data_IF_944196302584
#
_entry.id   IF_944196302584
#
_cell.length_a   1.000
_cell.length_b   1.000
_cell.length_c   1.000
_cell.angle_alpha   90.00
_cell.angle_beta   90.00
_cell.angle_gamma   90.00
#
_symmetry.space_group_name_H-M   'P 1'
#
loop_
_entity.id
_entity.type
_entity.pdbx_description
1 polymer ?
#
# COMPACT_ATOMS: atom_id res chain seq x y z
N UNK A 1 -51.35 11.67 20.15
CA UNK A 1 -51.11 11.77 20.75
C UNK A 1 -50.74 10.25 22.04
N UNK A 2 -50.03 10.59 23.02
CA UNK A 2 -49.41 9.96 24.23
C UNK A 2 -47.82 10.34 24.00
N UNK A 3 -47.93 11.47 25.19
CA UNK A 3 -46.21 11.49 25.35
C UNK A 3 -46.74 10.50 26.49
N UNK A 4 -44.80 9.78 26.74
CA UNK A 4 -44.80 9.35 28.63
C UNK A 4 -43.55 9.95 28.89
N UNK A 5 -44.00 10.81 30.48
CA UNK A 5 -42.47 11.30 30.63
C UNK A 5 -41.99 10.17 31.82
N UNK A 6 -40.78 10.14 31.75
CA UNK A 6 -40.13 8.92 32.95
C UNK A 6 -38.98 9.95 33.54
N UNK A 7 -38.95 10.44 35.04
CA UNK A 7 -38.05 11.11 35.38
C UNK A 7 -37.31 10.23 35.87
N UNK A 8 -35.89 11.55 36.65
CA UNK A 8 -35.16 11.11 36.87
C UNK A 8 -34.73 10.83 38.35
N UNK A 9 -33.63 9.34 38.23
CA UNK A 9 -32.82 9.42 40.11
C UNK A 9 -31.21 9.60 40.29
N UNK A 10 -31.43 10.80 40.25
CA UNK A 10 -29.95 11.82 40.78
C UNK A 10 -29.61 10.55 42.67
N UNK A 11 -28.50 9.65 42.12
CA UNK A 11 -27.46 9.14 43.40
C UNK A 11 -26.32 10.06 43.39
N UNK A 12 -26.64 11.08 44.23
CA UNK A 12 -25.10 11.24 45.20
C UNK A 12 -24.78 10.55 46.39
N UNK A 13 -23.11 10.54 46.38
CA UNK A 13 -22.59 9.70 47.02
C UNK A 13 -21.29 10.52 47.36
N UNK A 14 -21.29 10.74 49.15
CA UNK A 14 -20.33 11.61 49.43
C UNK A 14 -19.15 10.78 49.95
N UNK A 15 -18.15 11.36 49.72
CA UNK A 15 -16.81 11.35 50.23
C UNK A 15 -16.62 10.76 52.05
N UNK A 16 -15.70 9.76 52.14
CA UNK A 16 -15.58 8.97 53.29
C UNK A 16 -14.02 9.24 53.82
N UNK A 17 -13.39 9.91 53.83
CA UNK A 17 -12.09 9.79 54.49
C UNK A 17 -11.99 10.03 56.26
N UNK A 18 -11.17 8.36 55.95
CA UNK A 18 -10.27 8.30 57.37
C UNK A 18 -8.70 7.60 56.92
N UNK A 19 -8.20 8.61 57.63
CA UNK A 19 -6.86 8.32 57.99
C UNK A 19 -6.43 7.65 59.32
N UNK A 20 -6.16 6.27 59.36
CA UNK A 20 -5.39 5.87 60.58
C UNK A 20 -3.33 5.33 60.27
N UNK A 21 -3.19 6.01 61.01
CA UNK A 21 -1.73 5.66 61.36
C UNK A 21 -1.17 4.31 62.07
N UNK A 22 -0.36 3.34 61.83
CA UNK A 22 -0.01 2.66 63.12
C UNK A 22 1.04 1.77 62.25
N UNK A 23 2.27 2.64 63.23
CA UNK A 23 3.44 2.11 63.08
C UNK A 23 3.63 0.71 63.43
N UNK A 24 4.29 -0.30 62.99
CA UNK A 24 5.28 -1.07 62.97
C UNK A 24 6.83 -1.59 63.03
N UNK A 25 7.25 -0.85 64.11
CA UNK A 25 8.42 -1.52 64.30
C UNK A 25 8.94 -2.59 63.66
N UNK A 26 9.88 -2.90 62.29
CA UNK A 26 10.74 -4.15 62.02
C UNK A 26 12.08 -4.09 62.65
N UNK A 27 12.49 -5.28 63.72
CA UNK A 27 13.25 -5.54 64.14
C UNK A 27 14.74 -6.03 63.00
N UNK A 28 15.47 -5.76 63.20
CA UNK A 28 16.96 -5.97 62.41
C UNK A 28 17.33 -7.65 62.03
N UNK A 29 17.51 -7.61 60.90
CA UNK A 29 18.01 -9.35 61.11
C UNK A 29 19.18 -9.38 60.13
N UNK A 30 20.08 -9.15 61.29
CA UNK A 30 21.68 -9.32 60.31
C UNK A 30 21.68 -10.47 59.92
N UNK A 31 22.16 -10.83 58.45
CA UNK A 31 22.25 -11.52 57.54
C UNK A 31 24.10 -11.65 57.20
N UNK A 32 24.43 -12.41 57.52
CA UNK A 32 25.64 -12.88 57.53
C UNK A 32 25.97 -13.33 55.83
N UNK A 33 27.86 -12.34 55.80
CA UNK A 33 27.71 -12.47 54.48
C UNK A 33 28.38 -13.59 54.01
N UNK A 34 27.74 -14.07 52.63
CA UNK A 34 28.61 -15.47 52.50
C UNK A 34 29.51 -15.13 50.97
N UNK A 35 31.15 -14.48 51.58
CA UNK A 35 31.68 -14.58 50.33
C UNK A 35 31.37 -15.61 48.98
N UNK A 36 31.15 -15.08 47.99
CA UNK A 36 31.57 -15.58 47.03
C UNK A 36 32.99 -15.34 46.62
N UNK A 37 33.61 -16.44 46.13
CA UNK A 37 34.80 -16.05 45.68
C UNK A 37 34.83 -15.96 43.87
N UNK A 38 35.41 -14.88 43.14
CA UNK A 38 35.35 -14.90 42.00
C UNK A 38 36.08 -15.68 41.50
N UNK A 39 35.48 -16.56 41.11
CA UNK A 39 36.60 -17.28 39.84
C UNK A 39 36.32 -17.12 38.23
N UNK A 40 37.94 -16.44 37.66
CA UNK A 40 37.94 -15.99 36.30
C UNK A 40 37.72 -16.92 35.53
N UNK A 41 36.86 -16.74 34.88
CA UNK A 41 36.98 -18.22 33.46
C UNK A 41 37.49 -17.26 32.66
N UNK A 42 38.92 -17.15 32.11
CA UNK A 42 39.45 -16.51 30.82
C UNK A 42 39.18 -17.61 29.76
N UNK A 43 38.15 -17.20 29.21
CA UNK A 43 38.18 -17.06 27.60
C UNK A 43 39.23 -16.86 26.61
N UNK A 44 39.96 -18.14 26.52
CA UNK A 44 40.39 -17.94 25.09
C UNK A 44 39.89 -18.15 23.71
N UNK A 45 40.00 -16.75 23.26
CA UNK A 45 39.42 -16.76 21.96
C UNK A 45 40.70 -17.32 20.94
N UNK A 46 40.77 -18.69 20.34
CA UNK A 46 40.84 -19.04 19.40
C UNK A 46 40.51 -18.19 18.16
N UNK A 47 41.22 -17.20 17.52
CA UNK A 47 41.83 -16.67 16.50
C UNK A 47 41.58 -17.08 15.30
N UNK A 48 40.06 -18.01 14.41
CA UNK A 48 40.44 -18.09 13.10
C UNK A 48 41.08 -17.16 12.33
N UNK A 49 41.87 -17.68 11.91
CA UNK A 49 42.51 -17.22 10.66
C UNK A 49 42.16 -17.06 9.22
N UNK A 50 41.49 -15.84 8.69
CA UNK A 50 40.63 -15.94 7.52
C UNK A 50 41.95 -15.94 6.46
N UNK A 51 42.63 -16.50 5.97
CA UNK A 51 43.41 -16.00 4.75
C UNK A 51 42.82 -15.16 3.50
N UNK A 52 43.72 -14.11 3.90
CA UNK A 52 42.79 -13.06 2.56
C UNK A 52 43.44 -13.17 1.61
N UNK A 53 42.07 -13.64 0.55
CA UNK A 53 42.17 -13.51 -0.59
C UNK A 53 42.95 -12.34 -1.35
N UNK A 54 44.17 -12.63 -1.69
CA UNK A 54 44.72 -11.44 -2.86
C UNK A 54 43.84 -11.44 -3.66
N UNK A 55 43.18 -9.91 -4.00
CA UNK A 55 42.57 -9.64 -5.65
C UNK A 55 43.83 -9.29 -5.84
N UNK A 56 44.79 -9.46 -6.70
CA UNK A 56 45.51 -8.62 -7.81
C UNK A 56 44.74 -7.85 -8.21
N UNK A 57 45.01 -6.35 -8.45
CA UNK A 57 45.06 -4.95 -8.99
C UNK A 57 45.56 -5.61 -10.28
N UNK A 58 44.15 -5.58 -11.41
CA UNK A 58 44.48 -4.83 -12.95
C UNK A 58 44.89 -3.63 -12.67
N UNK A 59 45.57 -3.24 -13.45
CA UNK A 59 46.04 -2.07 -13.66
C UNK A 59 45.29 -1.24 -14.72
N UNK A 60 44.80 -0.89 -15.19
CA UNK A 60 43.96 0.04 -16.17
C UNK A 60 45.29 1.11 -16.77
N UNK A 61 45.95 0.75 -17.55
CA UNK A 61 46.87 1.51 -18.50
C UNK A 61 45.84 2.75 -18.70
N UNK A 62 46.65 3.99 -18.32
CA UNK A 62 46.55 5.71 -19.16
C UNK A 62 46.33 5.31 -20.67
N UNK A 63 45.47 5.43 -21.56
CA UNK A 63 45.98 5.75 -22.63
C UNK A 63 46.20 7.03 -22.72
N UNK A 64 47.07 7.76 -23.58
CA UNK A 64 47.36 9.10 -23.61
C UNK A 64 47.29 9.45 -24.89
N UNK A 65 45.98 9.84 -25.28
CA UNK A 65 45.57 10.39 -26.32
C UNK A 65 46.86 11.95 -26.98
N UNK A 66 47.49 11.46 -27.77
CA UNK A 66 48.30 12.16 -28.17
C UNK A 66 46.96 13.56 -29.58
N UNK A 67 46.64 14.54 -28.98
CA UNK A 67 46.03 15.42 -29.64
C UNK A 67 46.62 15.71 -31.29
N UNK A 68 45.60 15.35 -32.07
CA UNK A 68 45.91 15.44 -33.20
C UNK A 68 45.26 17.54 -33.43
N UNK A 69 46.77 17.59 -34.34
CA UNK A 69 46.57 19.44 -34.60
C UNK A 69 45.91 19.45 -35.81
N UNK A 70 44.59 19.71 -35.95
CA UNK A 70 44.16 20.75 -37.21
C UNK A 70 44.95 21.86 -37.66
N UNK A 71 45.78 21.37 -38.47
CA UNK A 71 46.19 23.12 -38.99
C UNK A 71 44.98 23.44 -40.04
N UNK A 72 44.77 25.20 -39.74
CA UNK A 72 43.64 25.59 -40.71
C UNK A 72 43.62 25.81 -41.88
N UNK A 73 43.31 25.73 -43.14
CA UNK A 73 42.81 25.84 -43.94
C UNK A 73 42.51 27.56 -44.44
N UNK A 74 43.42 28.42 -44.81
CA UNK A 74 42.61 29.40 -45.14
C UNK A 74 42.48 29.49 -46.69
N UNK A 75 40.74 29.55 -46.86
CA UNK A 75 40.28 29.54 -48.15
C UNK A 75 40.80 31.39 -48.38
N UNK A 76 41.05 31.14 -49.43
CA UNK A 76 41.21 32.72 -50.68
C UNK A 76 39.68 32.91 -51.02
N UNK A 77 39.41 33.87 -51.10
CA UNK A 77 38.15 34.71 -51.45
C UNK A 77 38.10 34.51 -52.91
N UNK A 78 37.06 34.07 -53.85
CA UNK A 78 37.05 34.43 -55.24
C UNK A 78 35.64 35.58 -55.18
N UNK A 79 36.60 36.65 -55.88
CA UNK A 79 35.51 38.23 -56.48
C UNK A 79 35.10 37.50 -57.45
N UNK A 80 33.57 37.42 -57.51
CA UNK A 80 32.78 37.14 -58.94
C UNK A 80 32.22 38.38 -58.86
N UNK A 81 32.53 39.20 -60.38
CA UNK A 81 32.06 40.05 -60.85
C UNK A 81 30.62 40.22 -61.28
N UNK A 82 29.82 41.06 -60.64
CA UNK A 82 28.40 41.49 -61.17
C UNK A 82 28.53 42.02 -63.09
N UNK A 83 27.57 40.98 -63.58
CA UNK A 83 27.30 41.25 -64.49
C UNK A 83 25.80 41.49 -65.09
N UNK A 84 25.06 42.09 -65.02
CA UNK A 84 23.86 42.38 -65.01
C UNK A 84 23.25 42.03 -66.42
N UNK A 85 22.36 41.63 -66.78
CA UNK A 85 21.39 41.30 -67.97
C UNK A 85 19.78 41.74 -67.66
N UNK A 86 20.04 43.16 -68.20
CA UNK A 86 18.85 43.69 -68.72
C UNK A 86 17.76 41.98 -69.83
N UNK A 87 16.21 42.17 -69.47
CA UNK A 87 15.41 41.54 -70.06
C UNK A 87 14.08 42.22 -70.29
N UNK A 88 14.07 42.68 -71.36
CA UNK A 88 12.87 43.70 -71.49
C UNK A 88 11.19 42.86 -71.57
N UNK A 89 10.30 43.87 -71.09
CA UNK A 89 9.02 42.89 -70.82
C UNK A 89 8.11 42.49 -72.63
N UNK A 90 7.69 41.40 -72.18
CA UNK A 90 6.32 41.25 -73.03
C UNK A 90 5.09 40.43 -72.17
N UNK A 91 4.41 41.59 -72.92
CA UNK A 91 2.99 41.16 -72.83
C UNK A 91 2.47 39.66 -72.91
N UNK A 92 1.86 39.25 -72.44
CA UNK A 92 0.93 37.83 -72.08
C UNK A 92 -0.48 38.06 -71.35
N UNK A 93 -1.77 38.29 -72.14
CA UNK A 93 -2.96 38.13 -72.13
C UNK A 93 -3.86 37.59 -70.64
N UNK A 94 -4.52 38.38 -70.41
CA UNK A 94 -5.27 37.69 -69.25
C UNK A 94 -5.97 36.54 -70.00
N UNK A 95 -6.05 35.67 -69.24
CA UNK A 95 -7.66 34.43 -68.92
C UNK A 95 -7.91 34.31 -67.50
N UNK A 96 -8.99 34.95 -67.37
CA UNK A 96 -9.80 35.32 -66.13
C UNK A 96 -10.67 33.37 -66.37
N UNK A 97 -9.83 32.72 -65.24
CA UNK A 97 -10.75 31.64 -64.53
C UNK A 97 -11.79 31.81 -63.28
N UNK A 98 -12.82 32.17 -63.41
CA UNK A 98 -13.67 31.85 -61.73
C UNK A 98 -13.60 30.98 -61.47
N UNK A 99 -13.24 30.56 -60.39
CA UNK A 99 -13.41 29.36 -59.60
C UNK A 99 -13.60 30.04 -58.02
N UNK A 100 -14.22 30.31 -57.47
CA UNK A 100 -14.54 30.59 -56.06
C UNK A 100 -14.43 29.28 -55.31
N UNK A 101 -13.80 29.25 -54.82
CA UNK A 101 -13.57 28.48 -53.05
C UNK A 101 -12.45 29.15 -52.57
N UNK A 102 -12.96 29.75 -51.57
CA UNK A 102 -12.34 30.61 -50.16
C UNK A 102 -11.73 29.40 -49.74
N UNK A 103 -10.69 28.72 -49.72
CA UNK A 103 -9.66 28.28 -48.80
C UNK A 103 -8.89 29.24 -47.92
N UNK A 104 -9.23 29.41 -47.12
CA UNK A 104 -8.20 30.36 -46.03
C UNK A 104 -7.62 29.48 -45.92
N UNK A 105 -6.33 30.15 -46.80
CA UNK A 105 -4.72 29.26 -46.24
C UNK A 105 -4.42 29.99 -45.24
N UNK A 106 -4.22 30.01 -44.10
CA UNK A 106 -3.45 30.45 -42.80
C UNK A 106 -1.77 30.19 -43.35
N UNK A 107 -1.42 31.26 -43.92
CA UNK A 107 0.08 31.28 -43.70
C UNK A 107 0.86 30.79 -42.64
N UNK A 108 1.12 29.90 -42.46
CA UNK A 108 1.96 29.22 -41.44
C UNK A 108 3.65 29.92 -41.18
N UNK A 109 3.41 30.92 -40.89
CA UNK A 109 4.98 32.03 -40.35
C UNK A 109 5.61 30.81 -40.33
N UNK A 110 7.14 30.66 -40.90
CA UNK A 110 8.01 29.79 -40.68
C UNK A 110 8.74 29.89 -38.98
N UNK A 111 7.77 29.84 -38.17
CA UNK A 111 8.18 29.90 -36.47
C UNK A 111 9.06 28.28 -36.02
N UNK A 112 10.09 28.97 -36.02
CA UNK A 112 10.76 27.29 -35.50
C UNK A 112 10.60 26.40 -34.35
N UNK A 113 9.36 27.17 -33.37
CA UNK A 113 8.70 26.67 -32.16
C UNK A 113 7.60 25.88 -32.41
N UNK A 114 7.05 25.86 -33.64
CA UNK A 114 5.66 25.67 -34.44
C UNK A 114 5.65 23.63 -34.32
N UNK A 115 4.51 23.30 -34.10
CA UNK A 115 4.68 21.88 -33.87
C UNK A 115 3.36 21.54 -34.99
N UNK A 116 3.54 21.08 -36.18
CA UNK A 116 2.50 21.11 -37.16
C UNK A 116 2.17 19.78 -37.16
N UNK A 117 0.75 19.31 -36.16
CA UNK A 117 0.54 17.93 -36.19
C UNK A 117 -1.23 17.92 -37.24
N UNK A 118 -0.97 17.02 -38.65
CA UNK A 118 -2.13 17.39 -39.20
C UNK A 118 -3.43 16.97 -38.05
N UNK A 119 -4.60 17.17 -38.26
CA UNK A 119 -5.76 16.86 -37.34
C UNK A 119 -6.19 15.53 -37.10
N UNK A 120 -6.08 14.76 -38.81
CA UNK A 120 -6.87 13.26 -38.77
C UNK A 120 -5.54 12.58 -38.06
N UNK A 121 -4.18 13.06 -38.25
CA UNK A 121 -3.43 12.16 -37.45
C UNK A 121 -3.22 12.31 -35.70
N UNK A 122 -3.51 13.74 -35.39
CA UNK A 122 -3.73 13.88 -34.17
C UNK A 122 -5.01 12.94 -33.56
N UNK A 123 -6.56 13.49 -34.06
CA UNK A 123 -7.28 12.22 -33.64
C UNK A 123 -6.91 10.91 -33.68
N UNK A 124 -6.26 10.21 -34.70
CA UNK A 124 -5.72 9.03 -34.62
C UNK A 124 -4.95 8.64 -33.44
N UNK A 125 -4.56 9.60 -33.30
CA UNK A 125 -3.18 9.53 -31.92
C UNK A 125 -3.49 9.81 -30.97
N UNK A 126 -5.39 9.82 -30.73
CA UNK A 126 -6.28 10.48 -29.58
C UNK A 126 -5.11 11.65 -28.56
N UNK A 127 -5.13 12.63 -29.63
CA UNK A 127 -4.59 13.66 -29.04
C UNK A 127 -6.04 14.44 -28.33
N UNK A 128 -5.96 14.96 -27.55
CA UNK A 128 -7.34 16.10 -26.65
C UNK A 128 -6.36 17.05 -25.85
N UNK A 129 -7.16 18.46 -26.71
CA UNK A 129 -7.44 19.16 -25.89
C UNK A 129 -8.21 20.11 -24.89
N UNK A 130 -7.94 20.94 -24.09
CA UNK A 130 -9.03 21.12 -22.97
C UNK A 130 -8.57 22.86 -23.08
N UNK A 131 -9.42 24.19 -22.60
CA UNK A 131 -9.03 25.14 -22.01
C UNK A 131 -8.75 25.19 -20.61
N UNK A 132 -7.64 25.58 -19.90
CA UNK A 132 -7.55 25.11 -18.87
C UNK A 132 -8.60 26.59 -17.93
N UNK A 133 -9.27 26.29 -17.02
CA UNK A 133 -9.49 27.39 -16.22
C UNK A 133 -8.80 27.32 -14.61
N UNK A 134 -9.14 28.15 -14.26
CA UNK A 134 -8.75 27.98 -12.97
C UNK A 134 -9.54 27.58 -11.94
N UNK A 135 -9.08 26.30 -10.95
CA UNK A 135 -10.22 25.67 -10.17
C UNK A 135 -9.64 25.25 -9.02
N UNK A 136 -10.66 24.54 -8.02
CA UNK A 136 -10.15 24.41 -6.49
C UNK A 136 -9.36 23.32 -6.58
N UNK A 137 -8.03 24.00 -6.02
CA UNK A 137 -7.01 22.61 -5.89
C UNK A 137 -6.64 22.49 -4.63
N UNK A 138 -6.51 20.80 -3.96
CA UNK A 138 -6.45 20.58 -2.45
C UNK A 138 -4.72 20.17 -2.58
N UNK A 139 -4.22 21.61 -1.90
CA UNK A 139 -2.73 21.50 -1.02
C UNK A 139 -2.25 19.80 -1.20
N UNK A 140 -1.35 19.28 -1.45
CA UNK A 140 -0.94 18.16 -1.36
C UNK A 140 0.14 17.93 -0.85
N UNK A 141 0.43 16.95 0.25
CA UNK A 141 1.73 15.95 0.69
C UNK A 141 1.77 14.82 0.46
N UNK A 142 2.94 15.00 -0.65
CA UNK A 142 3.35 13.72 -0.91
C UNK A 142 4.28 12.79 -0.17
N UNK A 143 3.82 11.64 -0.02
CA UNK A 143 4.73 10.68 1.46
C UNK A 143 4.95 9.45 0.87
N UNK A 144 5.33 8.17 1.44
CA UNK A 144 4.88 6.56 1.48
C UNK A 144 4.11 6.66 2.77
N UNK A 145 3.83 5.42 2.13
CA UNK A 145 2.69 4.51 2.79
C UNK A 145 2.93 3.14 3.01
N UNK A 146 1.95 2.40 3.60
CA UNK A 146 1.85 0.89 3.19
C UNK A 146 0.38 0.49 3.51
N UNK A 147 -0.41 -0.43 2.61
CA UNK A 147 -1.42 -1.24 2.71
C UNK A 147 -1.51 -1.81 3.86
N UNK A 148 -2.20 -1.69 4.86
CA UNK A 148 -2.51 -3.03 6.37
C UNK A 148 -3.63 -3.51 6.07
N UNK A 149 -3.66 -4.98 6.21
CA UNK A 149 -5.49 -5.36 6.66
C UNK A 149 -5.95 -4.70 8.03
N UNK A 150 -7.21 -4.72 7.74
CA UNK A 150 -7.88 -3.87 8.56
C UNK A 150 -7.65 -4.64 9.85
N UNK A 151 -8.19 -3.83 10.97
CA UNK A 151 -8.11 -4.78 12.28
C UNK A 151 -9.64 -5.53 12.74
N UNK A 152 -9.38 -7.12 12.77
CA UNK A 152 -10.35 -7.85 12.75
C UNK A 152 -10.56 -8.45 11.33
N UNK A 153 -9.50 -7.85 10.03
CA UNK A 153 -9.27 -8.65 8.99
C UNK A 153 -8.81 -9.89 9.41
N UNK A 154 -7.72 -9.91 9.93
CA UNK A 154 -6.65 -11.40 10.03
C UNK A 154 -7.11 -11.93 11.79
N UNK A 155 -6.95 -13.16 11.21
CA UNK A 155 -6.90 -14.61 12.26
C UNK A 155 -6.09 -15.30 12.56
N UNK A 156 -5.38 -15.53 13.21
CA UNK A 156 -4.54 -16.36 13.74
C UNK A 156 -4.95 -17.41 13.80
N UNK A 157 -5.15 -19.37 13.50
CA UNK A 157 -5.35 -20.31 13.43
C UNK A 157 -4.45 -20.85 14.23
N UNK A 158 -4.70 -21.40 15.31
CA UNK A 158 -4.11 -22.25 16.65
C UNK A 158 -4.50 -23.72 16.68
N UNK A 159 -3.58 -24.48 16.81
CA UNK A 159 -3.94 -26.11 17.45
C UNK A 159 -4.75 -26.03 18.67
N UNK A 160 -5.99 -26.92 18.91
CA UNK A 160 -7.17 -26.73 19.46
C UNK A 160 -6.22 -28.02 20.32
N UNK A 161 -5.80 -28.75 19.92
CA UNK A 161 -5.67 -30.30 20.40
C UNK A 161 -4.16 -30.34 19.83
N UNK A 162 -3.56 -31.52 20.65
CA UNK A 162 -2.02 -32.40 20.91
C UNK A 162 -2.17 -32.90 19.31
N UNK A 163 -1.29 -33.11 18.11
CA UNK A 163 -1.61 -34.34 17.01
C UNK A 163 -0.77 -34.09 16.19
N UNK A 164 -0.99 -34.94 14.92
CA UNK A 164 -0.32 -34.96 13.50
C UNK A 164 -1.40 -34.37 12.87
N UNK A 165 -0.99 -33.15 12.39
CA UNK A 165 -1.39 -32.32 11.13
C UNK A 165 -1.91 -33.41 10.02
N UNK A 166 -3.44 -33.21 9.27
CA UNK A 166 -3.84 -34.19 8.21
C UNK A 166 -4.28 -32.73 7.38
N UNK A 167 -3.82 -32.52 6.32
CA UNK A 167 -5.36 -31.74 5.26
C UNK A 167 -6.07 -32.68 5.15
N UNK A 168 -7.33 -31.45 4.19
CA UNK A 168 -8.13 -32.42 3.70
C UNK A 168 -8.30 -32.26 2.43
N UNK A 169 -7.27 -31.15 1.58
CA UNK A 169 -7.45 -31.16 0.42
C UNK A 169 -6.15 -29.87 0.66
N UNK A 170 -5.17 -29.56 -1.00
CA UNK A 170 -3.39 -29.47 -1.11
C UNK A 170 -3.84 -27.81 -0.65
N UNK A 171 -3.36 -27.04 0.40
CA UNK A 171 -3.34 -25.90 1.15
C UNK A 171 -1.99 -24.96 0.62
N UNK A 172 -2.53 -23.62 0.15
CA UNK A 172 -1.30 -22.69 0.50
C UNK A 172 -1.84 -22.00 0.31
N UNK A 173 -0.22 -20.84 0.73
CA UNK A 173 -1.12 -19.15 0.07
C UNK A 173 -1.38 -18.63 -0.52
N UNK A 174 -2.30 -18.08 -0.10
CA UNK A 174 -3.67 -17.25 -1.25
C UNK A 174 -4.68 -18.14 -1.48
N UNK A 175 -5.01 -19.36 -0.75
CA UNK A 175 -5.84 -20.42 -1.11
C UNK A 175 -7.23 -19.47 -0.59
N UNK A 176 -8.20 -19.92 -1.17
CA UNK A 176 -9.52 -19.53 -0.44
C UNK A 176 -10.04 -20.16 0.24
N UNK A 177 -10.87 -19.32 1.90
CA UNK A 177 -11.59 -20.53 2.42
C UNK A 177 -12.71 -19.76 3.09
N UNK A 178 -13.45 -20.38 3.05
CA UNK A 178 -15.32 -19.67 3.63
C UNK A 178 -15.39 -19.82 5.24
N UNK A 179 -16.12 -18.93 5.71
CA UNK A 179 -16.05 -19.10 7.69
C UNK A 179 -16.66 -20.70 7.88
N UNK A 180 -15.79 -20.58 9.07
CA UNK A 180 -16.52 -22.32 9.24
C UNK A 180 -16.16 -23.27 8.45
N UNK A 181 -15.38 -23.40 7.80
CA UNK A 181 -14.50 -24.26 6.22
C UNK A 181 -13.94 -24.87 7.64
N UNK A 182 -13.90 -26.45 7.29
CA UNK A 182 -12.82 -27.14 7.83
C UNK A 182 -11.20 -27.60 7.00
N UNK A 183 -10.27 -26.67 7.61
CA UNK A 183 -8.74 -26.46 6.76
C UNK A 183 -7.81 -28.17 6.83
N UNK A 184 -7.96 -28.46 8.15
CA UNK A 184 -7.09 -29.16 8.28
C UNK A 184 -7.73 -30.23 9.22
N UNK A 185 -7.23 -31.94 10.18
CA UNK A 185 -7.74 -32.18 11.20
C UNK A 185 -6.00 -32.35 11.92
N UNK A 186 -6.55 -32.21 13.54
CA UNK A 186 -5.58 -32.92 14.29
C UNK A 186 -5.58 -34.10 14.83
N UNK A 187 -5.18 -35.25 14.53
CA UNK A 187 -5.20 -36.62 14.96
C UNK A 187 -4.54 -36.89 15.91
N UNK A 188 -4.26 -37.69 16.76
CA UNK A 188 -3.81 -38.05 17.95
C UNK A 188 -3.65 -39.85 18.32
N UNK A 189 -4.50 -40.43 17.12
CA UNK A 189 -4.71 -41.91 17.07
C UNK A 189 -3.56 -42.63 17.19
N UNK A 190 -2.42 -42.34 16.65
CA UNK A 190 -1.59 -43.00 16.77
C UNK A 190 -0.01 -42.50 17.57
N UNK A 191 -0.39 -41.64 18.87
CA UNK A 191 0.27 -41.18 19.81
C UNK A 191 0.05 -42.08 20.98
N UNK A 192 0.81 -42.03 21.95
CA UNK A 192 1.22 -43.30 23.02
C UNK A 192 0.09 -42.87 24.07
N UNK A 193 -0.19 -41.65 23.73
CA UNK A 193 -1.67 -40.76 25.00
C UNK A 193 -2.93 -41.00 24.01
N UNK A 194 -2.98 -41.34 23.19
CA UNK A 194 -4.18 -41.54 22.48
C UNK A 194 -4.94 -40.06 21.93
N UNK A 195 -6.04 -40.69 21.16
CA UNK A 195 -6.78 -39.22 21.05
C UNK A 195 -7.37 -38.87 22.43
N UNK A 196 -7.27 -37.16 22.34
CA UNK A 196 -7.71 -36.72 23.40
C UNK A 196 -9.28 -36.81 23.69
N UNK A 197 -10.00 -36.74 22.39
CA UNK A 197 -11.62 -36.48 22.31
C UNK A 197 -12.13 -38.11 22.50
N UNK A 198 -11.15 -39.26 22.23
CA UNK A 198 -11.83 -40.21 22.41
C UNK A 198 -11.62 -40.58 24.10
N UNK A 199 -10.63 -39.67 24.85
CA UNK A 199 -10.51 -40.04 26.58
C UNK A 199 -11.79 -39.22 27.13
N UNK A 200 -11.70 -38.22 26.12
CA UNK A 200 -12.45 -37.03 27.48
C UNK A 200 -14.17 -37.64 27.15
N UNK A 201 -14.18 -38.73 25.99
CA UNK A 201 -15.65 -39.58 25.42
C UNK A 201 -15.82 -40.52 27.20
N UNK A 202 -14.58 -41.11 27.44
CA UNK A 202 -14.61 -42.40 28.20
C UNK A 202 -14.70 -41.41 29.50
N UNK A 203 -14.32 -40.73 29.57
CA UNK A 203 -14.15 -39.35 31.23
C UNK A 203 -15.41 -39.20 31.18
N UNK A 204 -15.89 -38.60 30.52
CA UNK A 204 -18.04 -38.41 30.38
C UNK A 204 -18.71 -39.32 31.12
N UNK A 205 -18.72 -40.40 29.82
CA UNK A 205 -19.43 -41.69 29.77
C UNK A 205 -19.48 -42.09 31.67
N UNK A 206 -18.03 -42.12 32.03
CA UNK A 206 -17.74 -42.60 33.45
C UNK A 206 -17.93 -41.94 34.41
N UNK A 207 -18.35 -40.79 34.49
CA UNK A 207 -18.79 -39.79 34.91
C UNK A 207 -20.18 -39.47 35.44
N UNK A 208 -20.88 -39.88 34.23
CA UNK A 208 -22.13 -39.67 34.32
C UNK A 208 -22.82 -40.87 34.57
N UNK A 209 -22.17 -42.75 34.75
CA UNK A 209 -22.76 -43.14 35.42
C UNK A 209 -22.42 -43.25 37.13
N UNK A 210 -21.52 -42.44 37.25
CA UNK A 210 -21.46 -42.38 38.49
C UNK A 210 -22.49 -41.48 39.14
N UNK A 211 -22.59 -40.26 37.93
CA UNK A 211 -23.57 -39.12 38.78
C UNK A 211 -25.29 -39.94 38.96
N UNK A 212 -25.91 -40.22 38.14
CA UNK A 212 -26.56 -41.23 37.40
C UNK A 212 -26.56 -42.23 38.91
N UNK A 213 -25.64 -43.13 39.38
CA UNK A 213 -25.84 -43.85 40.56
C UNK A 213 -26.12 -42.91 41.44
N UNK A 214 -25.31 -41.52 41.80
CA UNK A 214 -25.13 -40.67 43.33
C UNK A 214 -26.37 -40.45 42.88
N UNK A 215 -27.33 -39.47 42.06
CA UNK A 215 -28.30 -39.11 41.99
C UNK A 215 -29.73 -40.17 43.18
N UNK A 216 -29.72 -41.38 42.19
CA UNK A 216 -30.43 -42.05 43.05
C UNK A 216 -30.19 -42.14 44.76
N UNK A 217 -29.02 -41.99 45.27
CA UNK A 217 -28.26 -42.65 46.23
C UNK A 217 -28.77 -41.65 47.23
N UNK A 218 -28.43 -40.17 46.91
CA UNK A 218 -28.42 -39.05 47.50
C UNK A 218 -30.54 -38.88 47.92
N UNK A 219 -31.06 -39.23 46.80
CA UNK A 219 -32.38 -39.24 46.78
C UNK A 219 -33.20 -40.68 48.24
N UNK A 220 -32.60 -41.49 48.59
CA UNK A 220 -32.55 -42.34 49.70
C UNK A 220 -31.97 -41.83 50.26
N UNK A 221 -30.87 -40.65 51.24
CA UNK A 221 -30.19 -40.71 51.99
C UNK A 221 -29.17 -41.60 52.25
N UNK A 222 -28.46 -42.17 51.20
CA UNK A 222 -27.82 -43.42 51.21
C UNK A 222 -26.46 -42.67 50.93
N UNK A 223 -25.80 -41.38 50.86
CA UNK A 223 -24.77 -40.57 50.68
C UNK A 223 -24.94 -39.30 51.04
N UNK A 224 -24.15 -38.58 51.50
CA UNK A 224 -24.46 -37.39 51.95
C UNK A 224 -24.36 -36.20 50.65
N UNK A 225 -24.92 -34.87 50.71
CA UNK A 225 -25.30 -33.92 49.96
C UNK A 225 -23.57 -33.45 49.57
N UNK A 226 -22.20 -33.21 50.52
CA UNK A 226 -21.13 -32.69 50.25
C UNK A 226 -21.26 -33.95 49.05
N UNK A 227 -20.77 -34.83 49.06
CA UNK A 227 -20.11 -36.26 48.87
C UNK A 227 -21.18 -36.65 46.93
N UNK A 228 -22.61 -36.34 47.32
CA UNK A 228 -23.05 -35.81 45.64
C UNK A 228 -22.56 -34.73 44.89
N UNK A 229 -22.09 -33.66 45.15
CA UNK A 229 -21.82 -32.15 44.80
C UNK A 229 -20.34 -32.48 44.37
N UNK A 230 -19.59 -33.17 44.98
CA UNK A 230 -18.14 -33.71 44.67
C UNK A 230 -18.28 -34.23 43.03
N UNK A 231 -19.39 -35.86 43.03
CA UNK A 231 -19.69 -36.61 41.69
C UNK A 231 -20.12 -35.30 40.91
N UNK A 232 -20.83 -34.51 41.47
CA UNK A 232 -22.08 -33.87 39.64
C UNK A 232 -20.24 -32.50 39.45
N UNK A 233 -19.66 -31.97 40.43
CA UNK A 233 -18.90 -31.60 39.56
C UNK A 233 -17.88 -32.19 38.84
N UNK A 234 -17.75 -33.03 39.14
CA UNK A 234 -16.78 -33.83 38.40
C UNK A 234 -17.54 -34.82 36.77
N UNK A 235 -18.34 -34.84 37.24
CA UNK A 235 -19.57 -35.39 35.93
C UNK A 235 -19.56 -33.81 34.60
N UNK A 236 -20.42 -32.71 35.74
CA UNK A 236 -19.99 -31.20 34.76
C UNK A 236 -18.60 -31.20 34.27
N UNK A 237 -17.42 -31.24 34.79
CA UNK A 237 -16.24 -31.23 33.94
C UNK A 237 -15.94 -31.55 33.10
N UNK A 238 -16.09 -33.35 32.65
CA UNK A 238 -15.76 -33.93 32.21
C UNK A 238 -17.30 -33.75 30.86
N UNK A 239 -17.74 -33.54 31.10
CA UNK A 239 -18.92 -32.92 30.20
C UNK A 239 -18.84 -31.42 29.08
N UNK A 240 -18.00 -31.03 29.87
CA UNK A 240 -17.65 -29.59 29.26
C UNK A 240 -16.40 -29.81 28.64
N UNK A 241 -15.22 -30.80 28.90
CA UNK A 241 -14.38 -31.22 28.11
C UNK A 241 -14.84 -32.17 27.29
N UNK A 242 -15.79 -33.12 27.10
CA UNK A 242 -16.45 -33.86 25.85
C UNK A 242 -16.90 -33.21 24.72
N UNK A 243 -17.75 -32.13 25.60
CA UNK A 243 -18.37 -31.15 24.61
C UNK A 243 -17.48 -30.06 23.73
N UNK A 244 -16.58 -29.66 24.08
CA UNK A 244 -15.61 -29.01 23.57
C UNK A 244 -14.80 -29.54 22.41
N UNK A 245 -14.59 -30.84 22.41
CA UNK A 245 -13.56 -31.50 21.63
C UNK A 245 -14.43 -32.51 20.76
N UNK A 246 -15.77 -32.78 21.04
CA UNK A 246 -17.12 -33.63 20.00
C UNK A 246 -17.26 -32.66 18.70
N UNK A 247 -17.70 -31.28 19.18
CA UNK A 247 -18.40 -30.81 18.03
C UNK A 247 -17.49 -30.56 16.92
N UNK A 248 -16.38 -30.78 17.08
CA UNK A 248 -15.16 -30.34 16.20
C UNK A 248 -14.40 -31.86 15.62
N UNK A 249 -14.64 -33.29 15.95
CA UNK A 249 -14.14 -34.24 16.15
C UNK A 249 -15.13 -34.78 14.60
N UNK A 250 -13.83 -35.29 13.61
CA UNK A 250 -13.79 -35.83 12.21
C UNK A 250 -13.64 -37.04 12.37
N UNK A 251 -13.67 -37.72 10.87
CA UNK A 251 -13.39 -39.49 11.02
C UNK A 251 -11.78 -39.48 10.77
N UNK A 252 -10.74 -38.33 11.29
CA UNK A 252 -9.91 -38.02 10.66
C UNK A 252 -9.06 -37.25 11.55
N UNK A 253 -9.86 -37.37 12.89
CA UNK A 253 -9.46 -36.58 14.44
C UNK A 253 -10.17 -35.21 14.64
N UNK A 254 -9.61 -34.38 15.61
CA UNK A 254 -10.31 -33.15 15.74
C UNK A 254 -10.31 -32.14 14.56
N UNK A 255 -11.41 -31.66 13.87
CA UNK A 255 -11.27 -30.87 12.77
C UNK A 255 -10.73 -28.84 13.03
N UNK A 256 -9.96 -28.26 12.65
CA UNK A 256 -9.50 -27.33 12.68
C UNK A 256 -10.25 -26.52 11.74
N UNK A 257 -11.16 -25.20 11.74
CA UNK A 257 -11.90 -24.57 11.15
C UNK A 257 -11.85 -22.86 10.83
N UNK A 258 -11.89 -22.42 9.73
CA UNK A 258 -11.67 -20.63 9.61
C UNK A 258 -12.30 -20.08 10.47
N UNK A 259 -12.01 -19.20 11.26
CA UNK A 259 -12.68 -18.29 11.90
C UNK A 259 -13.34 -16.90 11.26
N UNK A 260 -13.08 -17.01 10.34
CA UNK A 260 -13.24 -16.17 9.50
C UNK A 260 -13.21 -16.32 7.93
N UNK A 261 -14.66 -15.95 6.61
CA UNK A 261 -13.49 -16.13 5.57
C UNK A 261 -12.88 -15.54 5.38
N UNK A 262 -11.97 -15.97 3.86
CA UNK A 262 -11.02 -15.27 3.21
C UNK A 262 -9.75 -16.03 2.54
N UNK A 263 -9.23 -15.54 2.80
CA UNK A 263 -7.82 -16.41 1.91
C UNK A 263 -6.57 -16.82 3.19
N UNK A 264 -5.69 -17.56 2.91
CA UNK A 264 -4.49 -18.36 3.56
C UNK A 264 -3.40 -16.78 3.27
N UNK A 265 -2.91 -16.72 4.33
CA UNK A 265 -1.98 -15.59 4.47
C UNK A 265 -0.31 -16.36 4.73
N UNK A 266 -0.29 -17.10 5.78
CA UNK A 266 0.92 -17.62 5.97
C UNK A 266 0.47 -19.31 6.57
N UNK A 267 0.78 -20.47 5.91
CA UNK A 267 0.57 -21.22 6.15
C UNK A 267 1.75 -21.83 6.81
N UNK A 268 2.08 -22.24 8.24
CA UNK A 268 3.04 -22.78 8.83
C UNK A 268 3.30 -24.15 9.25
N UNK A 269 2.31 -24.66 8.90
CA UNK A 269 2.54 -26.26 9.13
C UNK A 269 2.33 -26.84 7.73
N UNK A 270 2.97 -28.53 7.91
CA UNK A 270 3.08 -29.55 6.35
C UNK A 270 1.76 -30.49 6.87
N UNK A 271 1.91 -31.20 5.96
CA UNK A 271 1.19 -32.45 6.25
C UNK A 271 2.41 -33.31 7.03
N UNK A 272 1.45 -33.98 8.18
CA UNK A 272 2.23 -35.06 8.79
C UNK A 272 2.98 -34.39 9.99
N UNK A 273 2.87 -32.85 10.03
CA UNK A 273 3.86 -31.99 11.40
C UNK A 273 2.91 -32.70 12.35
N UNK A 274 3.50 -32.59 14.15
CA UNK A 274 3.80 -32.69 14.92
C UNK A 274 3.16 -31.14 15.82
N UNK A 275 2.28 -31.16 16.27
CA UNK A 275 1.63 -29.69 16.90
C UNK A 275 1.28 -29.96 18.19
N UNK A 276 1.27 -28.81 19.02
CA UNK A 276 0.84 -28.63 20.37
C UNK A 276 -0.45 -27.80 20.37
N UNK A 277 -0.74 -28.26 21.61
CA UNK A 277 -2.32 -27.04 21.88
C UNK A 277 -1.38 -25.69 21.87
N UNK A 278 -2.64 -24.31 21.17
CA UNK A 278 -1.73 -23.22 21.23
C UNK A 278 -0.96 -22.79 20.09
N UNK A 279 -0.03 -23.62 19.55
CA UNK A 279 0.69 -23.43 18.00
C UNK A 279 0.41 -23.17 17.20
N UNK A 280 0.01 -21.74 16.59
CA UNK A 280 0.03 -21.28 15.43
C UNK A 280 -0.03 -22.24 14.10
N UNK A 281 -0.90 -22.42 13.51
CA UNK A 281 -1.14 -23.38 12.13
C UNK A 281 -1.37 -22.08 10.64
N UNK A 282 -1.84 -21.12 11.01
CA UNK A 282 -2.08 -20.62 10.00
C UNK A 282 -2.51 -19.10 10.11
N UNK A 283 -2.51 -17.85 9.60
CA UNK A 283 -3.30 -16.73 9.90
C UNK A 283 -4.41 -16.78 8.02
N UNK A 284 -5.93 -16.79 8.69
CA UNK A 284 -6.38 -16.26 7.22
C UNK A 284 -6.61 -14.74 7.40
N UNK A 285 -6.99 -13.94 5.96
CA UNK A 285 -7.08 -12.85 6.03
C UNK A 285 -8.16 -12.32 4.97
N UNK A 286 -8.82 -11.45 5.24
CA UNK A 286 -9.61 -10.83 4.59
C UNK A 286 -9.32 -9.57 3.80
N UNK A 287 -9.61 -9.54 2.92
CA UNK A 287 -9.45 -8.30 1.57
C UNK A 287 -10.25 -7.26 1.61
N UNK A 288 -11.93 -7.44 2.34
CA UNK A 288 -12.57 -6.34 1.67
C UNK A 288 -12.44 -5.06 2.16
N UNK A 289 -12.09 -4.95 3.32
CA UNK A 289 -11.52 -3.68 4.15
C UNK A 289 -9.91 -3.70 4.62
N UNK A 290 -9.62 -2.50 4.03
CA UNK A 290 -7.98 -2.13 4.35
C UNK A 290 -7.86 -0.97 4.85
N UNK A 291 -6.42 -0.53 5.44
CA UNK A 291 -5.99 0.11 5.99
C UNK A 291 -4.63 0.88 5.16
N UNK A 292 -4.46 2.00 4.55
CA UNK A 292 -3.58 3.05 4.08
C UNK A 292 -3.18 3.88 5.37
N UNK A 293 -1.98 3.18 5.51
CA UNK A 293 -0.73 3.97 6.92
C UNK A 293 0.19 4.64 6.39
N UNK A 294 -0.13 6.49 6.08
CA UNK A 294 0.75 6.73 5.17
C UNK A 294 1.95 7.53 6.59
N UNK A 295 2.99 7.67 5.74
CA UNK A 295 4.17 7.52 7.26
C UNK A 295 4.64 8.91 6.94
N UNK A 296 4.15 9.89 6.99
CA UNK A 296 4.55 12.10 7.40
C UNK A 296 5.37 12.58 8.16
N UNK A 297 6.14 12.90 7.73
CA UNK A 297 7.55 13.82 8.43
C UNK A 297 7.16 14.77 9.14
N UNK A 298 7.41 14.77 10.34
CA UNK A 298 6.99 15.60 11.63
C UNK A 298 6.95 17.34 11.13
N UNK A 299 7.91 17.41 10.07
CA UNK A 299 7.64 18.62 9.11
C UNK A 299 6.40 19.73 8.75
N UNK A 300 5.66 18.19 8.55
CA UNK A 300 4.24 18.47 8.30
C UNK A 300 3.17 18.52 9.61
N UNK A 301 3.63 18.34 10.45
CA UNK A 301 2.87 18.17 12.18
C UNK A 301 2.01 18.77 11.92
N UNK A 302 1.82 20.09 12.06
CA UNK A 302 1.50 21.38 11.89
C UNK A 302 -0.72 20.89 11.08
N UNK A 303 0.06 20.41 9.77
CA UNK A 303 -0.96 20.48 8.77
C UNK A 303 -1.72 18.99 9.31
N UNK A 304 -1.44 18.41 9.64
CA UNK A 304 -2.32 16.72 9.94
C UNK A 304 -3.83 16.72 10.26
N UNK A 305 -3.64 17.81 11.28
CA UNK A 305 -5.13 18.03 11.53
C UNK A 305 -5.72 18.55 10.57
N UNK A 306 -5.50 18.89 9.24
CA UNK A 306 -6.36 19.45 8.11
C UNK A 306 -6.26 18.49 6.91
N UNK A 307 -5.86 17.26 7.43
CA UNK A 307 -5.68 16.45 6.15
C UNK A 307 -7.23 15.74 6.34
N UNK A 308 -8.00 15.61 4.81
CA UNK A 308 -9.24 15.70 4.82
C UNK A 308 -9.27 14.30 4.48
N UNK A 309 -8.65 13.42 3.10
CA UNK A 309 -8.38 12.55 2.29
C UNK A 309 -6.90 11.96 1.87
N UNK A 310 -7.12 11.30 1.04
CA UNK A 310 -5.51 10.53 0.34
C UNK A 310 -6.22 10.10 -1.09
N UNK A 311 -5.25 10.22 -1.80
CA UNK A 311 -4.96 9.51 -2.95
C UNK A 311 -3.57 8.29 -2.94
N UNK A 312 -3.71 7.10 -3.37
CA UNK A 312 -2.10 6.57 -3.09
C UNK A 312 -2.12 6.20 -4.64
N UNK A 313 -1.11 5.70 -5.07
CA UNK A 313 -0.16 4.60 -6.14
C UNK A 313 0.22 3.27 -5.72
N UNK A 314 -0.08 2.38 -6.69
CA UNK A 314 0.69 1.20 -6.26
C UNK A 314 1.83 1.39 -7.09
N UNK A 315 2.84 0.30 -6.96
CA UNK A 315 3.80 0.15 -7.92
C UNK A 315 3.59 -0.76 -8.83
N UNK A 316 2.77 -1.48 -8.76
CA UNK A 316 2.66 -3.08 -9.80
C UNK A 316 1.64 -2.15 -11.12
N UNK A 317 0.56 -1.17 -11.02
CA UNK A 317 -0.08 -0.79 -11.95
C UNK A 317 -0.73 0.55 -12.41
N UNK A 318 0.25 1.52 -11.92
CA UNK A 318 0.36 2.72 -12.47
C UNK A 318 -0.95 3.30 -12.27
N UNK A 319 -1.31 3.05 -11.19
CA UNK A 319 -3.02 2.99 -11.33
C UNK A 319 -3.09 4.33 -9.93
N UNK A 320 -3.71 5.44 -10.10
CA UNK A 320 -3.90 6.02 -9.08
C UNK A 320 -5.01 5.85 -8.38
N UNK A 321 -5.14 5.73 -7.34
CA UNK A 321 -6.71 4.96 -6.30
C UNK A 321 -6.97 6.41 -5.43
N UNK A 322 -8.15 6.98 -5.79
CA UNK A 322 -9.01 7.70 -4.89
C UNK A 322 -9.26 7.16 -3.65
N UNK A 323 -8.99 7.16 -2.26
CA UNK A 323 -9.73 6.96 -1.41
C UNK A 323 -11.12 7.28 -0.99
N UNK A 324 -11.71 8.50 -1.89
CA UNK A 324 -12.63 9.38 -1.56
C UNK A 324 -13.71 8.32 -2.78
N UNK A 325 -13.22 7.47 -3.90
CA UNK A 325 -14.35 6.73 -4.17
C UNK A 325 -13.88 5.08 -3.91
N UNK A 326 -13.22 5.11 -3.00
CA UNK A 326 -12.92 3.96 -2.18
C UNK A 326 -13.77 3.73 -0.73
N UNK A 327 -14.85 4.77 -0.60
CA UNK A 327 -15.31 4.59 0.58
C UNK A 327 -14.74 5.53 1.95
N UNK A 328 -13.10 5.74 1.28
CA UNK A 328 -12.05 5.99 2.39
C UNK A 328 -11.94 6.71 3.42
N UNK A 329 -11.93 6.98 4.65
CA UNK A 329 -12.33 7.44 5.38
C UNK A 329 -10.80 7.98 6.84
N UNK A 330 -10.36 8.84 7.04
CA UNK A 330 -9.80 9.00 8.24
C UNK A 330 -9.87 8.70 9.33
N UNK A 331 -9.41 8.17 9.86
CA UNK A 331 -9.18 7.46 10.81
C UNK A 331 -8.80 7.65 11.98
N UNK A 332 -7.38 8.00 11.61
CA UNK A 332 -6.23 9.01 12.91
C UNK A 332 -5.29 9.58 12.29
N UNK A 333 -4.79 10.42 12.72
CA UNK A 333 -3.31 10.46 12.33
C UNK A 333 -3.03 10.58 13.62
N UNK A 334 -1.40 10.04 14.44
CA UNK A 334 -0.24 9.96 15.54
C UNK A 334 -0.24 11.81 16.18
N UNK A 335 -0.15 11.64 17.04
CA UNK A 335 0.28 12.55 18.45
C UNK A 335 1.85 12.63 18.90
N UNK A 336 2.29 11.56 18.27
CA UNK A 336 3.86 11.44 18.44
C UNK A 336 4.64 10.80 17.53
N UNK A 337 5.97 11.18 16.93
CA UNK A 337 6.88 9.79 16.22
C UNK A 337 6.65 8.96 16.65
N UNK A 338 6.80 7.21 16.00
CA UNK A 338 7.21 6.26 16.84
C UNK A 338 8.65 6.08 17.18
N UNK A 339 9.03 5.33 18.18
CA UNK A 339 10.12 5.17 18.82
C UNK A 339 11.49 5.07 17.62
N UNK A 340 12.39 5.94 17.25
CA UNK A 340 13.29 6.05 16.99
C UNK A 340 13.05 6.31 14.77
N UNK A 341 11.33 6.92 14.88
CA UNK A 341 11.16 7.44 13.70
C UNK A 341 10.71 9.03 13.78
N UNK A 342 11.18 9.31 12.59
CA UNK A 342 10.49 10.76 12.59
C UNK A 342 9.80 11.19 11.59
N UNK A 343 8.46 9.88 11.70
CA UNK A 343 7.46 10.18 11.11
C UNK A 343 6.04 9.82 11.56
N UNK A 344 5.17 10.76 11.35
CA UNK A 344 3.72 10.76 12.07
C UNK A 344 2.74 9.99 11.51
N UNK A 345 2.74 8.46 11.73
CA UNK A 345 1.36 7.85 11.03
C UNK A 345 -0.26 8.80 10.52
N UNK A 346 -0.41 8.49 9.17
CA UNK A 346 -1.69 8.80 9.46
C UNK A 346 -2.58 7.76 8.70
N UNK A 347 -3.48 7.58 9.02
CA UNK A 347 -4.36 6.01 8.58
C UNK A 347 -5.58 6.44 8.53
N UNK A 348 -5.73 5.73 7.03
CA UNK A 348 -7.69 5.40 6.66
C UNK A 348 -7.65 4.42 6.51
N UNK A 349 -9.02 4.27 6.61
CA UNK A 349 -9.92 2.50 6.12
C UNK A 349 -10.51 3.13 4.82
N UNK A 350 -10.60 2.07 3.69
CA UNK A 350 -11.36 1.91 2.87
C UNK A 350 -11.62 0.84 2.48
N UNK A 351 -12.42 0.70 0.97
CA UNK A 351 -13.16 -0.61 0.75
C UNK A 351 -12.26 -0.67 0.22
N UNK A 352 -11.97 -2.28 -0.32
CA UNK A 352 -11.13 -3.47 -1.06
C UNK A 352 -11.61 -3.87 -2.39
N UNK A 353 -11.95 -3.32 -3.35
CA UNK A 353 -12.23 -4.04 -4.99
C UNK A 353 -12.22 -4.80 -5.71
N UNK A 354 -10.68 -5.54 -4.94
CA UNK A 354 -10.35 -6.31 -4.96
C UNK A 354 -8.68 -6.21 -5.54
N UNK A 355 -8.59 -5.00 -6.06
CA UNK A 355 -7.40 -4.64 -6.89
C UNK A 355 -6.08 -4.29 -5.84
N UNK A 356 -6.32 -4.08 -4.76
CA UNK A 356 -5.21 -3.68 -3.93
C UNK A 356 -4.69 -4.91 -3.00
N UNK A 357 -3.16 -4.75 -2.91
CA UNK A 357 -2.41 -6.18 -1.93
C UNK A 357 -2.47 -5.81 -0.81
N UNK A 358 -3.09 -6.11 0.36
CA UNK A 358 -2.43 -6.10 1.53
C UNK A 358 -0.55 -6.33 1.98
N UNK A 359 0.15 -5.23 2.75
CA UNK A 359 1.46 -5.31 2.73
C UNK A 359 2.18 -4.84 1.59
N UNK A 360 1.55 -4.07 0.62
CA UNK A 360 2.30 -3.13 -0.38
C UNK A 360 3.00 -1.88 0.17
N UNK A 361 3.91 -1.44 -0.41
CA UNK A 361 4.08 -0.13 0.10
C UNK A 361 3.72 1.07 -1.59
N UNK A 362 3.21 2.23 -0.93
CA UNK A 362 2.68 2.56 -2.01
C UNK A 362 2.92 4.64 -1.83
N UNK A 363 2.88 4.98 -2.53
CA UNK A 363 3.07 6.46 -2.95
C UNK A 363 1.78 7.42 -2.59
N UNK A 364 1.57 7.55 -1.88
CA UNK A 364 0.36 8.65 -1.05
C UNK A 364 0.52 10.20 -1.12
N UNK A 365 -0.40 10.63 -1.88
CA UNK A 365 -1.08 12.11 -1.72
C UNK A 365 -2.15 12.36 -0.95
N UNK A 366 -1.77 12.82 0.34
CA UNK A 366 -2.73 13.64 1.99
C UNK A 366 -2.85 15.10 0.75
N UNK A 367 -4.47 14.89 0.67
CA UNK A 367 -4.93 16.03 0.48
C UNK A 367 -5.24 16.85 1.97
N UNK A 368 -5.02 17.80 2.17
CA UNK A 368 -5.64 18.82 2.91
C UNK A 368 -6.21 20.12 2.77
N UNK A 369 -6.16 21.17 2.93
CA UNK A 369 -6.83 22.54 2.77
C UNK A 369 -6.79 22.79 1.15
N UNK A 370 -8.34 23.20 0.80
CA UNK A 370 -8.45 23.33 -0.51
C UNK A 370 -7.84 24.87 -0.81
N UNK A 371 -6.83 25.15 -2.12
CA UNK A 371 -6.63 26.23 -2.55
C UNK A 371 -7.24 26.60 -3.93
N UNK A 372 -8.04 28.33 -3.78
CA UNK A 372 -8.77 28.22 -4.80
C UNK A 372 -8.19 28.81 -6.15
N UNK A 373 -8.63 29.53 -7.40
CA UNK A 373 -8.53 29.54 -8.25
C UNK A 373 -6.91 29.32 -8.48
N UNK A 374 -6.51 27.81 -8.37
CA UNK A 374 -5.13 27.49 -9.28
C UNK A 374 -5.58 26.51 -10.32
N UNK A 375 -4.25 26.73 -11.54
CA UNK A 375 -4.28 26.23 -12.81
C UNK A 375 -3.60 24.79 -12.35
N UNK A 376 -4.40 23.49 -12.75
CA UNK A 376 -4.10 22.37 -12.88
C UNK A 376 -4.08 21.74 -14.16
N UNK A 377 -3.83 20.42 -14.59
CA UNK A 377 -3.39 20.02 -15.50
C UNK A 377 -3.53 18.35 -15.09
N UNK A 378 -4.25 17.73 -16.20
CA UNK A 378 -3.32 16.12 -15.86
C UNK A 378 -1.81 15.77 -15.88
N UNK A 379 -1.83 14.91 -14.83
CA UNK A 379 -0.36 14.33 -15.03
C UNK A 379 0.17 13.80 -16.55
N UNK A 380 -0.53 13.33 -17.20
CA UNK A 380 -0.55 12.65 -18.68
C UNK A 380 -0.33 13.69 -19.95
N UNK A 381 -0.47 14.85 -19.34
CA UNK A 381 -0.36 16.36 -20.08
C UNK A 381 0.90 16.79 -20.39
N UNK A 382 1.78 16.59 -18.85
CA UNK A 382 3.17 16.67 -18.84
C UNK A 382 4.46 16.16 -19.59
N UNK A 383 5.05 16.54 -20.37
CA UNK A 383 6.57 15.87 -21.16
C UNK A 383 7.61 16.35 -20.25
N UNK A 384 8.41 15.50 -19.92
CA UNK A 384 9.83 15.71 -19.50
C UNK A 384 10.80 15.69 -19.95
N UNK A 385 11.87 16.80 -20.45
CA UNK A 385 12.99 16.29 -20.65
C UNK A 385 13.98 17.43 -20.05
N UNK A 386 15.53 16.52 -19.93
CA UNK A 386 16.23 17.32 -19.02
C UNK A 386 15.99 17.45 -17.81
N UNK A 387 14.75 17.16 -17.20
CA UNK A 387 14.79 17.69 -15.83
C UNK A 387 13.47 18.58 -16.01
N UNK A 388 13.31 19.19 -16.66
CA UNK A 388 12.07 20.47 -17.17
C UNK A 388 11.08 19.60 -17.69
N UNK A 389 9.78 20.50 -16.89
CA UNK A 389 8.30 19.92 -17.45
C UNK A 389 8.29 20.86 -18.38
N UNK A 390 7.26 20.70 -19.69
CA UNK A 390 6.32 21.06 -21.00
C UNK A 390 5.30 20.31 -21.17
N UNK A 391 4.44 21.69 -21.37
CA UNK A 391 3.32 21.14 -22.18
C UNK A 391 3.09 21.32 -23.23
N UNK A 392 2.00 21.12 -24.04
CA UNK A 392 1.61 21.80 -25.52
C UNK A 392 0.35 22.05 -25.71
N UNK A 393 0.31 23.55 -25.91
CA UNK A 393 -0.50 24.50 -26.50
C UNK A 393 -1.40 24.46 -27.39
N UNK A 394 -2.50 24.02 -27.62
CA UNK A 394 -2.64 23.83 -29.21
C UNK A 394 -3.34 25.50 -29.76
N UNK A 395 -2.56 26.27 -30.26
CA UNK A 395 -2.76 27.35 -31.23
C UNK A 395 -4.13 27.55 -32.20
N UNK A 396 -4.03 26.48 -33.21
CA UNK A 396 -5.14 26.06 -34.02
C UNK A 396 -5.19 24.66 -34.44
N UNK A 397 -5.96 24.66 -35.20
CA UNK A 397 -6.61 22.95 -35.19
C UNK A 397 -5.48 22.18 -36.02
N UNK A 398 -4.22 22.60 -36.23
CA UNK A 398 -3.13 21.83 -36.52
C UNK A 398 -1.71 22.10 -36.03
N UNK A 399 -2.05 23.43 -34.99
CA UNK A 399 -0.81 23.78 -34.70
C UNK A 399 -0.63 24.03 -33.34
N UNK A 400 0.90 23.23 -32.57
CA UNK A 400 0.87 23.14 -31.20
C UNK A 400 2.04 23.97 -31.21
N UNK A 401 2.32 24.48 -29.91
CA UNK A 401 3.31 25.32 -29.24
C UNK A 401 3.72 24.54 -28.48
N UNK A 402 4.78 24.35 -27.81
CA UNK A 402 6.26 23.70 -26.89
C UNK A 402 5.74 24.50 -26.05
N UNK A 403 5.21 24.67 -24.53
CA UNK A 403 5.51 25.94 -23.74
C UNK A 403 6.40 24.82 -22.24
N UNK A 404 7.21 25.05 -21.81
CA UNK A 404 8.03 25.36 -20.70
C UNK A 404 7.22 25.67 -19.61
N UNK A 405 6.75 24.94 -18.22
CA UNK A 405 6.41 25.07 -17.03
C UNK A 405 7.14 24.50 -16.15
N UNK A 406 6.74 25.26 -14.65
CA UNK A 406 7.34 24.79 -13.35
C UNK A 406 5.76 24.10 -12.31
N UNK A 407 6.09 22.95 -12.22
CA UNK A 407 5.27 22.39 -11.49
C UNK A 407 5.42 22.46 -10.13
N UNK A 408 4.37 22.51 -9.52
CA UNK A 408 3.55 22.66 -8.11
C UNK A 408 3.43 21.05 -7.70
N UNK A 409 2.45 21.17 -6.61
CA UNK A 409 1.86 19.66 -5.80
C UNK A 409 1.22 19.00 -6.85
N UNK A 410 1.69 17.96 -6.65
CA UNK A 410 0.60 16.68 -7.45
C UNK A 410 -0.25 15.87 -6.59
N UNK A 411 -1.34 15.06 -6.88
CA UNK A 411 -2.35 14.58 -6.38
C UNK A 411 -1.90 12.77 -6.48
N UNK A 412 -1.40 12.94 -7.69
CA UNK A 412 -1.08 11.64 -8.63
C UNK A 412 -2.01 11.92 -9.69
N UNK A 413 -3.17 12.67 -9.92
CA UNK A 413 -3.63 12.29 -11.10
C UNK A 413 -3.67 13.78 -11.81
N UNK A 414 -3.45 14.71 -11.24
CA UNK A 414 -3.75 16.35 -11.34
C UNK A 414 -2.47 16.76 -10.89
N UNK A 415 -1.63 18.17 -11.41
CA UNK A 415 -0.24 18.81 -11.17
C UNK A 415 -0.61 20.34 -11.66
N UNK A 416 -0.34 20.62 -10.38
CA UNK A 416 -0.79 22.71 -10.13
C UNK A 416 0.49 22.88 -11.01
N UNK A 417 -0.13 23.87 -11.69
CA UNK A 417 0.99 24.72 -12.42
C UNK A 417 1.23 25.78 -11.97
N UNK A 418 2.71 26.23 -11.84
CA UNK A 418 3.02 27.56 -10.86
C UNK A 418 3.25 28.61 -11.98
N UNK A 419 3.67 28.40 -12.81
CA UNK A 419 4.19 29.24 -13.95
C UNK A 419 4.48 28.65 -14.85
N UNK A 420 4.04 29.68 -16.27
CA UNK A 420 4.12 29.45 -17.86
C UNK A 420 2.69 28.85 -18.42
N UNK A 421 1.68 28.31 -17.71
CA UNK A 421 0.38 28.64 -18.19
C UNK A 421 -1.02 29.42 -17.51
N UNK A 422 -1.61 30.04 -18.46
CA UNK A 422 -2.33 31.47 -18.26
C UNK A 422 -4.18 30.72 -18.45
N UNK A 423 -4.99 31.17 -17.80
CA UNK A 423 -6.23 30.94 -18.16
C UNK A 423 -6.95 31.31 -19.00
N UNK A 424 -7.73 30.22 -19.54
CA UNK A 424 -7.98 30.37 -21.30
C UNK A 424 -7.06 29.72 -22.47
N UNK A 425 -6.04 29.12 -21.74
CA UNK A 425 -5.11 28.68 -22.22
C UNK A 425 -5.72 27.16 -22.79
N UNK A 426 -5.27 26.76 -24.43
CA UNK A 426 -6.07 25.39 -25.01
C UNK A 426 -4.90 24.44 -24.40
N UNK A 427 -4.76 23.63 -23.59
CA UNK A 427 -3.34 22.94 -23.26
C UNK A 427 -4.24 21.46 -23.60
N UNK A 428 -3.28 20.55 -24.24
CA UNK A 428 -3.40 19.12 -24.98
C UNK A 428 -3.26 18.45 -23.59
N UNK A 429 -4.66 17.93 -22.79
CA UNK A 429 -4.54 16.91 -21.82
C UNK A 429 -4.47 15.72 -21.95
N UNK A 430 -4.35 14.85 -23.09
CA UNK A 430 -4.07 13.31 -23.13
C UNK A 430 -3.33 13.71 -24.63
N UNK A 431 -2.10 12.21 -25.32
CA UNK A 431 -1.39 12.06 -26.01
C UNK A 431 -0.54 13.31 -26.13
N UNK A 432 -0.12 13.95 -25.38
CA UNK A 432 1.37 14.76 -25.20
C UNK A 432 2.32 14.82 -25.82
N UNK A 433 2.85 12.79 -25.42
CA UNK A 433 4.11 12.17 -26.18
C UNK A 433 3.83 12.72 -27.96
N UNK A 434 2.43 12.42 -28.40
CA UNK A 434 2.46 12.25 -29.91
C UNK A 434 2.91 13.56 -30.48
N UNK A 435 2.32 14.38 -29.50
CA UNK A 435 2.81 16.19 -30.33
C UNK A 435 4.17 16.28 -30.23
N UNK A 436 4.88 15.64 -28.83
CA UNK A 436 6.14 15.58 -28.61
C UNK A 436 7.15 14.80 -29.72
N UNK A 437 6.53 14.08 -30.47
CA UNK A 437 7.34 13.05 -31.35
C UNK A 437 6.89 13.62 -32.77
N UNK A 438 6.12 14.58 -33.13
CA UNK A 438 5.87 15.31 -34.09
C UNK A 438 6.77 16.62 -34.17
N UNK A 439 6.64 17.10 -33.30
CA UNK A 439 7.90 18.04 -33.25
C UNK A 439 9.53 17.83 -33.34
N UNK A 440 9.82 16.54 -33.07
CA UNK A 440 11.01 15.60 -33.63
C UNK A 440 11.15 15.58 -34.77
N UNK A 441 10.06 14.91 -35.57
CA UNK A 441 10.23 14.81 -36.81
C UNK A 441 10.07 15.70 -38.15
N UNK A 442 9.38 16.65 -37.21
CA UNK A 442 9.54 18.26 -38.16
C UNK A 442 10.94 18.92 -37.95
N UNK A 443 11.72 18.54 -37.37
CA UNK A 443 12.91 18.94 -36.89
C UNK A 443 13.98 18.53 -37.83
N UNK A 444 14.15 17.86 -38.63
CA UNK A 444 14.47 16.69 -39.82
C UNK A 444 14.31 16.81 -41.30
N UNK A 445 15.31 17.65 -41.58
CA UNK A 445 14.95 18.18 -43.15
C UNK A 445 14.63 17.03 -43.72
N UNK A 446 13.85 17.02 -44.61
CA UNK A 446 13.91 16.30 -45.48
C UNK A 446 14.53 16.14 -46.88
N UNK A 447 15.80 15.43 -46.48
CA UNK A 447 17.09 14.69 -47.62
C UNK A 447 16.14 14.50 -49.22
N UNK A 448 15.86 15.00 -49.54
CA UNK A 448 15.50 14.86 -51.31
C UNK A 448 16.53 14.49 -51.92
N UNK A 449 16.85 13.02 -51.56
CA UNK A 449 17.60 12.67 -52.67
C UNK A 449 16.97 12.85 -54.53
N UNK A 450 17.66 13.65 -55.57
CA UNK A 450 17.21 13.31 -56.90
C UNK A 450 18.18 12.75 -57.12
N UNK A 451 17.61 11.35 -58.06
CA UNK A 451 19.18 10.38 -58.48
C UNK A 451 18.01 10.69 -60.28
#
# INVERSE_FOLDING_TARGET
MKKIFFMGVMGMFLLGSCSSQSGHNHEDHDHEGHNHATEEHSHEYEGHNHEGHNHEGHDHASHNHEGHNHAAHSHEGHNHATEGHNHAAEDHKVHNHDHAAESEAHEHGNNPDEIILAPEKAKAAGVMSEVIEPKGFRQVIATSGQIQAAQGAESVVVANVSGVVSFQRAMTDGASVGKGATILSISADKLQDGDPAERARIAYETAKAEYDRAQRLVGNQIISQKEFNAIKETYENARLSYEALSKNKSTKGVAVTAPIGGYIKNLLVKEGDFVTVGQPLLTVTQNNRLYLRADVSERYYRYLSTISSANFKTPYDNQVYELSALNGKLLSYGKASGDGSYYVPVTFSFDNKGDVVPGSFVEVFLMSKELPNTLVIPVEALTEEQGLYFIYLQKCAESYKKQEVKIGASNGKEVQILEGLHAGDRVVVKGAYHVKLASASNALPAHSHEH
#
